data_IF_187066248057
#
_entry.id   IF_187066248057
#
_cell.length_a   1.000
_cell.length_b   1.000
_cell.length_c   1.000
_cell.angle_alpha   90.00
_cell.angle_beta   90.00
_cell.angle_gamma   90.00
#
_symmetry.space_group_name_H-M   'P 1'
#
loop_
_entity.id
_entity.type
_entity.pdbx_description
1 polymer ?
#
# COMPACT_ATOMS: atom_id res chain seq x y z
N UNK A 1 -23.76 41.30 11.24
CA UNK A 1 -23.37 40.59 10.26
C UNK A 1 -22.04 39.48 10.32
N UNK A 2 -22.75 38.27 9.97
CA UNK A 2 -21.92 36.89 10.05
C UNK A 2 -21.32 36.07 11.36
N UNK A 3 -22.50 35.92 11.56
CA UNK A 3 -21.49 34.30 12.54
C UNK A 3 -22.68 33.18 12.70
N UNK A 4 -23.32 32.90 10.91
CA UNK A 4 -23.82 32.22 10.94
C UNK A 4 -22.99 30.93 9.61
N UNK A 5 -21.30 31.34 10.10
CA UNK A 5 -20.78 30.42 9.40
C UNK A 5 -20.65 28.72 9.91
N UNK A 6 -20.92 28.31 11.02
CA UNK A 6 -20.74 27.46 12.20
C UNK A 6 -21.63 26.14 11.72
N UNK A 7 -22.49 26.30 11.11
CA UNK A 7 -23.42 24.54 10.55
C UNK A 7 -24.32 24.72 10.00
N UNK A 8 -22.67 24.48 8.74
CA UNK A 8 -23.29 24.01 7.21
C UNK A 8 -23.40 22.21 7.18
N UNK A 9 -22.81 21.86 8.22
CA UNK A 9 -22.60 20.45 8.19
C UNK A 9 -23.52 19.48 8.68
N UNK A 10 -24.14 18.67 8.54
CA UNK A 10 -25.18 17.23 9.03
C UNK A 10 -24.43 16.69 10.08
N UNK A 11 -25.02 15.92 11.00
CA UNK A 11 -24.76 15.46 12.43
C UNK A 11 -24.05 13.66 11.53
N UNK A 12 -24.47 13.09 10.43
CA UNK A 12 -23.64 12.09 9.49
C UNK A 12 -22.33 12.96 9.19
N UNK A 13 -21.52 13.73 8.37
CA UNK A 13 -20.78 14.52 8.15
C UNK A 13 -20.06 14.85 9.05
N UNK A 14 -20.28 15.42 10.45
CA UNK A 14 -19.79 15.53 11.64
C UNK A 14 -18.81 14.02 11.86
N UNK A 15 -20.49 13.63 11.86
CA UNK A 15 -19.20 11.79 12.44
C UNK A 15 -18.82 11.45 11.66
N UNK A 16 -18.82 11.35 10.42
CA UNK A 16 -17.73 10.52 9.20
C UNK A 16 -16.57 11.76 9.12
N UNK A 17 -16.42 12.68 9.56
CA UNK A 17 -14.95 13.31 10.02
C UNK A 17 -14.50 12.71 10.90
N UNK A 18 -15.00 12.63 12.03
CA UNK A 18 -14.27 12.22 13.27
C UNK A 18 -14.38 10.60 13.24
N UNK A 19 -14.97 9.57 12.52
CA UNK A 19 -14.05 8.53 12.44
C UNK A 19 -13.26 8.51 12.02
N UNK A 20 -13.25 9.27 10.69
CA UNK A 20 -11.81 9.16 9.67
C UNK A 20 -10.63 9.79 10.34
N UNK A 21 -10.46 10.63 11.32
CA UNK A 21 -9.93 11.12 11.90
C UNK A 21 -9.44 10.29 12.89
N UNK A 22 -10.38 10.00 14.14
CA UNK A 22 -9.73 8.79 14.51
C UNK A 22 -9.16 7.41 13.92
N UNK A 23 -9.38 7.18 12.46
CA UNK A 23 -8.95 5.98 11.94
C UNK A 23 -7.26 6.42 11.54
N UNK A 24 -6.88 7.60 10.75
CA UNK A 24 -6.02 7.71 10.82
C UNK A 24 -4.83 8.21 11.70
N UNK A 25 -5.22 8.55 12.82
CA UNK A 25 -4.54 8.37 13.97
C UNK A 25 -4.14 6.94 14.30
N UNK A 26 -5.03 5.88 14.57
CA UNK A 26 -4.74 4.88 14.77
C UNK A 26 -3.99 4.10 13.86
N UNK A 27 -3.91 4.37 12.44
CA UNK A 27 -2.78 4.43 11.08
C UNK A 27 -1.57 4.41 11.86
N UNK A 28 -1.38 6.09 11.90
CA UNK A 28 -0.49 6.36 11.86
C UNK A 28 0.34 6.22 13.68
N UNK A 29 -0.38 5.53 14.60
CA UNK A 29 0.02 4.61 16.17
C UNK A 29 0.95 3.90 15.38
N UNK A 30 0.58 2.97 14.49
CA UNK A 30 1.08 1.61 14.09
C UNK A 30 2.44 1.80 13.24
N UNK A 31 2.72 3.02 12.54
CA UNK A 31 4.06 3.20 11.60
C UNK A 31 5.39 3.39 12.54
N UNK A 32 6.38 3.08 11.90
CA UNK A 32 7.62 3.31 12.14
C UNK A 32 8.19 4.78 11.44
N UNK A 33 8.86 5.66 11.77
CA UNK A 33 9.40 7.33 11.15
C UNK A 33 9.19 7.30 9.58
N UNK A 34 10.09 6.32 9.10
CA UNK A 34 10.22 6.29 7.47
C UNK A 34 8.55 5.89 6.97
N UNK A 35 7.91 5.42 7.32
CA UNK A 35 6.81 5.35 6.81
C UNK A 35 5.33 6.22 6.78
N UNK A 36 6.04 6.85 8.09
CA UNK A 36 5.40 8.08 7.88
C UNK A 36 5.45 9.24 7.39
N UNK A 37 6.48 9.81 6.82
CA UNK A 37 7.18 10.44 5.58
C UNK A 37 6.30 10.19 3.91
N UNK A 38 6.03 8.80 3.91
CA UNK A 38 5.14 8.10 2.72
C UNK A 38 4.23 8.60 2.81
N UNK A 39 3.29 8.85 4.04
CA UNK A 39 1.82 9.19 3.82
C UNK A 39 1.70 10.73 4.38
N UNK A 40 2.91 11.02 4.72
CA UNK A 40 2.42 12.98 5.00
C UNK A 40 0.99 13.48 4.44
N UNK A 41 1.07 13.24 2.90
CA UNK A 41 0.21 14.21 2.30
C UNK A 41 -1.03 13.50 2.18
N UNK A 42 -1.31 12.42 3.11
CA UNK A 42 -2.42 12.01 2.92
C UNK A 42 -3.78 12.22 3.93
N UNK A 43 -4.46 12.90 3.46
CA UNK A 43 -6.03 13.65 3.95
C UNK A 43 -6.65 12.96 4.33
N UNK A 44 -6.67 11.39 4.59
CA UNK A 44 -7.89 10.39 4.75
C UNK A 44 -7.14 9.32 5.53
N UNK A 45 -7.83 8.48 5.88
CA UNK A 45 -7.84 6.95 6.44
C UNK A 45 -7.73 6.42 5.78
N UNK A 46 -8.16 6.55 4.13
CA UNK A 46 -8.01 5.23 2.92
C UNK A 46 -7.27 5.54 2.28
N UNK A 47 -6.90 7.06 1.70
CA UNK A 47 -5.31 7.26 1.30
C UNK A 47 -3.70 6.70 2.16
N UNK A 48 -4.40 6.87 2.98
CA UNK A 48 -2.85 6.25 3.66
C UNK A 48 -2.71 4.82 3.77
N UNK A 49 -4.24 3.87 3.92
CA UNK A 49 -4.39 2.63 3.90
C UNK A 49 -3.87 2.23 2.61
N UNK A 50 -4.76 2.77 1.30
CA UNK A 50 -3.96 2.96 0.17
C UNK A 50 -2.49 3.09 -0.37
N UNK A 51 -2.05 3.80 0.94
CA UNK A 51 -0.17 4.35 0.48
C UNK A 51 0.51 3.17 1.25
N UNK A 52 0.10 2.48 1.94
CA UNK A 52 0.39 1.36 2.63
C UNK A 52 0.46 0.12 1.86
N UNK A 53 -0.81 -0.02 1.48
CA UNK A 53 -1.33 -1.59 0.77
C UNK A 53 -0.12 -1.44 -0.39
N UNK A 54 0.12 -0.32 -1.22
CA UNK A 54 0.64 -0.47 -2.01
C UNK A 54 2.03 0.16 -1.88
N UNK A 55 2.27 0.20 -0.91
CA UNK A 55 4.29 -0.33 -0.88
C UNK A 55 4.65 -1.20 -0.25
N UNK A 56 3.70 -2.15 0.43
CA UNK A 56 3.70 -3.50 0.99
C UNK A 56 4.01 -4.50 -0.06
N UNK A 57 2.68 -4.41 -0.49
CA UNK A 57 2.70 -5.59 -1.88
C UNK A 57 2.81 -4.90 -2.98
N UNK A 58 3.05 -4.18 -3.49
CA UNK A 58 3.32 -3.01 -4.81
C UNK A 58 1.86 -3.09 -5.55
N UNK A 59 2.10 -2.29 -6.45
CA UNK A 59 1.08 -1.89 -7.56
C UNK A 59 0.69 -3.61 -8.34
N UNK A 60 -0.60 -3.37 -9.14
CA UNK A 60 -0.79 -4.41 -10.18
C UNK A 60 0.78 -4.47 -11.05
N UNK A 61 0.84 -4.05 -11.72
CA UNK A 61 2.17 -3.53 -12.40
C UNK A 61 3.12 -4.42 -11.89
N UNK A 62 3.83 -3.78 -10.54
CA UNK A 62 4.92 -4.46 -9.93
C UNK A 62 5.03 -5.85 -9.94
N UNK A 63 3.18 -6.31 -10.14
CA UNK A 63 3.35 -7.84 -9.27
C UNK A 63 3.23 -8.42 -10.82
N UNK A 64 3.08 -7.91 -11.67
CA UNK A 64 3.14 -8.44 -13.44
C UNK A 64 4.22 -8.34 -13.88
N UNK A 65 5.01 -6.63 -13.61
CA UNK A 65 6.21 -7.06 -14.02
C UNK A 65 7.58 -8.18 -13.38
N UNK A 66 6.77 -8.87 -11.97
CA UNK A 66 7.60 -9.61 -11.05
C UNK A 66 7.29 -11.18 -11.81
N UNK A 67 5.85 -11.31 -12.32
CA UNK A 67 5.46 -12.40 -13.19
C UNK A 67 6.69 -12.69 -13.89
N UNK A 68 6.26 -11.36 -15.35
CA UNK A 68 6.86 -11.68 -16.07
C UNK A 68 8.49 -11.56 -16.72
N UNK A 69 9.19 -11.25 -15.13
CA UNK A 69 10.85 -12.06 -14.95
C UNK A 69 10.64 -12.77 -14.45
N UNK A 70 10.01 -13.55 -13.84
CA UNK A 70 10.39 -14.95 -13.41
C UNK A 70 9.92 -15.75 -14.39
N UNK A 71 8.85 -15.39 -15.89
CA UNK A 71 8.52 -16.38 -16.45
C UNK A 71 10.06 -16.29 -17.55
N UNK A 72 10.32 -15.01 -18.05
CA UNK A 72 12.14 -14.93 -18.97
C UNK A 72 12.71 -15.44 -18.18
N UNK A 73 13.48 -15.82 -16.72
CA UNK A 73 14.31 -16.43 -16.40
C UNK A 73 14.09 -18.08 -16.12
N UNK A 74 12.68 -18.29 -16.09
CA UNK A 74 12.21 -19.84 -15.98
C UNK A 74 12.54 -19.99 -17.23
N UNK A 75 12.40 -19.46 -18.30
CA UNK A 75 12.42 -20.04 -19.96
C UNK A 75 13.96 -19.98 -20.70
N UNK A 76 14.82 -18.90 -19.71
CA UNK A 76 16.02 -19.01 -19.80
C UNK A 76 17.10 -20.01 -18.99
N UNK A 77 16.45 -20.90 -18.12
CA UNK A 77 16.97 -21.57 -17.50
C UNK A 77 16.96 -23.39 -17.55
N UNK A 78 18.57 -23.08 -17.97
CA UNK A 78 19.09 -24.36 -18.92
C UNK A 78 20.27 -25.69 -17.98
N UNK A 79 20.01 -26.56 -17.71
CA UNK A 79 20.97 -27.16 -17.50
C UNK A 79 22.47 -27.04 -17.20
N UNK A 80 23.32 -27.26 -16.36
CA UNK A 80 24.67 -26.96 -16.54
C UNK A 80 25.20 -28.00 -16.85
N UNK A 81 26.40 -27.76 -18.17
CA UNK A 81 26.97 -28.78 -18.49
C UNK A 81 27.53 -29.91 -17.47
N UNK A 82 27.24 -30.86 -17.70
CA UNK A 82 27.72 -32.19 -16.55
C UNK A 82 26.59 -32.41 -15.44
N UNK A 83 25.55 -31.63 -15.00
CA UNK A 83 24.38 -31.10 -14.08
C UNK A 83 23.57 -32.66 -14.37
N UNK A 84 23.17 -33.41 -13.24
CA UNK A 84 21.94 -34.93 -13.92
C UNK A 84 20.82 -33.95 -13.63
N UNK A 85 19.80 -34.28 -13.64
CA UNK A 85 18.39 -34.26 -13.72
C UNK A 85 17.62 -33.78 -12.04
N UNK A 86 18.67 -35.03 -11.53
CA UNK A 86 18.58 -35.34 -10.02
C UNK A 86 18.95 -33.80 -9.04
N UNK A 87 20.02 -33.37 -9.67
CA UNK A 87 21.06 -32.37 -9.49
C UNK A 87 19.98 -30.64 -9.64
N UNK A 88 19.71 -30.74 -10.92
CA UNK A 88 18.64 -29.56 -11.31
C UNK A 88 17.12 -29.30 -10.61
N UNK A 89 16.86 -30.03 -10.03
CA UNK A 89 15.42 -30.77 -9.48
C UNK A 89 16.14 -30.55 -7.84
N UNK A 90 16.86 -30.33 -7.23
CA UNK A 90 17.04 -30.60 -6.08
C UNK A 90 17.28 -29.01 -5.30
#
# INVERSE_FOLDING_TARGET
MNDDKQNLWSAAQKKSTQLNQRAMHILQSAMVPDEADKVENCDTARKIWRTLETTYEGTSNIKETRIDLLMHEHAAFDMLPGESIHDMYS
#
